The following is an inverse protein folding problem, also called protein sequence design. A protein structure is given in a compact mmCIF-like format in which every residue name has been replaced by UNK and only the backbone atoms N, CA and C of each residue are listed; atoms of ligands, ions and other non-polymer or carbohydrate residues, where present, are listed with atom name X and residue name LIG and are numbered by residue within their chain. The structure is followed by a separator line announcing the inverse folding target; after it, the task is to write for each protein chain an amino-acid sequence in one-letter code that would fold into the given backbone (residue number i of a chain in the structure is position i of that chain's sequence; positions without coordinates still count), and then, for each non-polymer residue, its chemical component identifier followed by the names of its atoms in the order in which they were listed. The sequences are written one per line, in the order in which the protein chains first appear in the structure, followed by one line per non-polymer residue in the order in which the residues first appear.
data_IF_212637724696
#
_entry.id   IF_212637724696
#
_cell.length_a   1.000
_cell.length_b   1.000
_cell.length_c   1.000
_cell.angle_alpha   90.00
_cell.angle_beta   90.00
_cell.angle_gamma   90.00
#
_symmetry.space_group_name_H-M   'P 1'
#
loop_
_entity.id
_entity.type
_entity.pdbx_description
1 polymer ?
#
# COMPACT_ATOMS: atom_id res chain seq x y z
N UNK A 1 25.42 11.73 -7.74
CA UNK A 1 24.64 10.80 -7.66
C UNK A 1 24.72 10.64 -6.39
N UNK A 2 24.30 11.66 -4.88
CA UNK A 2 23.96 11.26 -3.70
C UNK A 2 23.38 10.18 -3.03
N UNK A 3 24.13 9.64 -2.09
CA UNK A 3 23.52 8.30 -1.27
C UNK A 3 22.25 8.15 -0.90
N UNK A 4 21.75 9.00 -0.39
CA UNK A 4 20.52 8.77 -0.20
C UNK A 4 19.71 8.63 -1.25
N UNK A 5 20.08 9.19 -2.50
CA UNK A 5 19.06 8.60 -3.89
C UNK A 5 19.49 7.02 -4.41
N UNK A 6 20.48 6.19 -3.89
CA UNK A 6 20.92 5.40 -3.96
C UNK A 6 20.07 4.22 -2.87
N UNK A 7 20.12 4.89 -1.83
CA UNK A 7 19.44 3.74 -0.70
C UNK A 7 17.39 3.98 -1.07
N UNK A 8 17.00 5.08 -1.33
CA UNK A 8 15.70 4.74 -1.72
C UNK A 8 15.44 4.29 -3.04
N UNK A 9 16.29 3.85 -4.19
CA UNK A 9 16.54 3.55 -5.25
C UNK A 9 16.43 1.73 -5.02
N UNK A 10 17.20 1.46 -4.21
CA UNK A 10 17.60 0.15 -3.01
C UNK A 10 16.17 -0.80 -2.88
N UNK A 11 15.52 -0.01 -1.86
CA UNK A 11 14.20 0.13 -1.17
C UNK A 11 13.34 -0.10 -2.05
N UNK A 12 12.98 0.88 -3.00
CA UNK A 12 12.11 1.18 -4.10
C UNK A 12 12.13 -0.18 -4.88
N UNK A 13 13.05 -0.85 -5.48
CA UNK A 13 13.47 -2.06 -6.06
C UNK A 13 13.18 -2.79 -5.63
N UNK A 14 13.17 -3.28 -3.88
CA UNK A 14 12.82 -4.69 -3.39
C UNK A 14 11.50 -4.15 -3.09
N UNK A 15 10.63 -3.18 -3.26
CA UNK A 15 9.18 -2.81 -2.87
C UNK A 15 8.88 -3.38 -4.21
N UNK A 16 9.25 -3.13 -5.56
CA UNK A 16 8.56 -3.88 -6.49
C UNK A 16 8.21 -5.17 -6.47
N UNK A 17 9.79 -6.00 -6.31
CA UNK A 17 9.93 -7.51 -6.40
C UNK A 17 8.55 -7.97 -5.59
N UNK A 18 8.39 -7.28 -4.66
CA UNK A 18 7.17 -7.90 -3.58
C UNK A 18 5.90 -8.04 -3.93
N UNK A 19 5.70 -6.27 -4.93
CA UNK A 19 4.49 -6.02 -5.40
C UNK A 19 3.91 -6.90 -6.48
N UNK A 20 5.11 -7.16 -7.07
CA UNK A 20 4.99 -8.21 -8.40
C UNK A 20 4.54 -9.73 -7.77
N UNK A 21 5.33 -10.33 -6.69
CA UNK A 21 4.82 -11.17 -5.84
C UNK A 21 3.11 -11.17 -5.04
N UNK A 22 2.81 -10.25 -4.44
CA UNK A 22 1.74 -10.67 -4.26
C UNK A 22 0.84 -10.07 -5.23
N UNK A 23 0.76 -9.65 -6.31
CA UNK A 23 -0.17 -9.39 -7.81
C UNK A 23 -0.14 -10.88 -8.19
N UNK A 24 1.27 -11.82 -8.46
CA UNK A 24 1.14 -13.13 -8.87
C UNK A 24 0.75 -14.07 -7.71
N UNK A 25 0.30 -14.49 -6.65
CA UNK A 25 0.23 -15.06 -5.91
C UNK A 25 -1.06 -15.02 -5.01
N UNK A 26 -1.48 -13.98 -4.74
CA UNK A 26 -3.09 -13.38 -4.54
C UNK A 26 -3.78 -12.47 -5.12
N UNK A 27 -5.50 -13.10 -5.58
CA UNK A 27 -6.12 -12.57 -6.75
C UNK A 27 -6.79 -11.32 -6.28
N UNK A 28 -6.59 -11.02 -4.70
CA UNK A 28 -7.05 -9.96 -4.17
C UNK A 28 -6.40 -8.48 -4.41
N UNK A 29 -5.15 -8.91 -5.11
CA UNK A 29 -4.84 -7.95 -5.59
C UNK A 29 -3.83 -7.74 -6.61
N UNK A 30 -4.98 -8.08 -7.66
CA UNK A 30 -5.03 -8.53 -9.46
C UNK A 30 -5.62 -6.86 -9.95
N UNK A 31 -6.55 -6.22 -9.15
CA UNK A 31 -7.43 -5.41 -9.84
C UNK A 31 -6.28 -3.77 -9.49
N UNK A 32 -5.60 -3.86 -8.60
CA UNK A 32 -4.71 -2.84 -8.49
C UNK A 32 -3.62 -2.23 -9.10
N UNK A 33 -3.60 -0.81 -9.89
CA UNK A 33 -2.91 -0.57 -10.49
C UNK A 33 -1.18 -0.62 -9.92
N UNK A 34 -0.41 -1.76 -10.93
CA UNK A 34 1.03 -1.96 -9.94
C UNK A 34 2.14 -0.60 -10.57
N UNK A 35 1.55 0.05 -11.60
CA UNK A 35 2.51 1.76 -11.55
C UNK A 35 2.24 2.63 -10.31
N UNK A 36 0.76 2.44 -10.27
CA UNK A 36 0.02 3.44 -9.32
C UNK A 36 1.02 3.29 -7.98
N UNK A 37 0.76 1.36 -7.57
CA UNK A 37 1.68 1.38 -6.24
C UNK A 37 2.74 1.55 -6.08
N UNK A 38 3.91 1.93 -7.22
CA UNK A 38 5.30 2.20 -7.25
C UNK A 38 5.54 4.05 -6.69
N UNK A 39 4.33 4.17 -7.52
CA UNK A 39 4.43 5.78 -7.52
C UNK A 39 3.79 6.13 -5.80
N UNK A 40 2.86 5.61 -5.51
CA UNK A 40 2.60 5.69 -3.79
C UNK A 40 3.90 5.77 -3.30
N UNK A 41 4.38 4.78 -3.43
CA UNK A 41 5.81 3.71 -2.43
C UNK A 41 7.00 5.02 -2.72
N UNK A 42 6.66 5.14 -3.72
CA UNK A 42 7.71 6.43 -4.47
C UNK A 42 7.84 7.75 -3.06
N UNK A 43 6.53 8.45 -3.56
CA UNK A 43 5.80 9.04 -2.41
C UNK A 43 6.32 9.30 -0.80
N UNK A 44 5.66 7.61 -0.21
CA UNK A 44 5.90 7.56 0.80
C UNK A 44 7.35 7.93 0.98
N UNK A 45 8.50 6.92 0.43
CA UNK A 45 9.83 6.83 0.30
C UNK A 45 10.67 8.40 0.35
N UNK A 46 9.57 9.64 -0.20
CA UNK A 46 10.02 11.57 -0.04
C UNK A 46 9.88 11.15 1.53
N UNK A 47 9.07 11.10 1.82
CA UNK A 47 8.70 11.28 3.22
C UNK A 47 9.07 10.56 4.74
N UNK A 48 9.79 9.30 4.22
CA UNK A 48 10.31 8.23 5.52
C UNK A 48 11.66 8.20 4.79
N UNK A 49 12.50 7.92 5.86
CA UNK A 49 13.78 7.21 5.92
C UNK A 49 13.60 6.07 5.04
N UNK A 50 14.64 5.79 3.68
CA UNK A 50 14.61 4.22 3.51
C UNK A 50 15.44 3.38 4.44
N UNK A 51 16.47 4.17 5.38
CA UNK A 51 17.26 3.66 6.12
C UNK A 51 16.44 2.65 7.40
N UNK A 52 15.24 3.47 7.77
CA UNK A 52 14.04 2.71 8.38
C UNK A 52 13.58 1.62 7.92
N UNK A 53 14.01 1.42 6.38
CA UNK A 53 13.24 0.32 6.20
C UNK A 53 14.29 -1.00 5.66
N UNK A 54 15.63 -0.29 5.33
CA UNK A 54 16.74 -1.06 4.71
C UNK A 54 16.58 -2.56 5.64
N UNK A 55 17.12 -2.24 6.81
CA UNK A 55 17.50 -2.84 7.90
C UNK A 55 16.02 -4.07 8.08
N UNK A 56 14.82 -4.42 7.87
CA UNK A 56 13.99 -5.31 8.23
C UNK A 56 13.96 -6.20 7.34
N UNK A 57 13.84 -7.00 7.66
CA UNK A 57 13.96 -8.77 7.19
C UNK A 57 12.91 -8.60 6.03
N UNK A 58 12.60 -9.69 5.63
CA UNK A 58 11.81 -9.77 4.68
C UNK A 58 10.45 -9.90 5.10
N UNK A 59 10.55 -10.38 6.42
CA UNK A 59 8.55 -10.70 6.66
C UNK A 59 8.31 -9.43 7.32
N UNK A 60 8.94 -9.07 7.94
CA UNK A 60 8.53 -7.57 8.63
C UNK A 60 8.61 -6.72 7.47
N UNK A 61 9.29 -6.56 6.20
CA UNK A 61 9.25 -5.50 5.24
C UNK A 61 7.91 -5.79 4.14
N UNK A 62 7.75 -7.14 3.96
CA UNK A 62 6.52 -7.55 3.07
C UNK A 62 5.42 -7.44 4.07
N UNK A 63 5.04 -7.56 5.26
CA UNK A 63 3.99 -6.78 5.97
C UNK A 63 3.38 -5.70 6.01
N UNK A 64 4.71 -4.92 6.00
CA UNK A 64 4.49 -3.41 5.46
C UNK A 64 4.00 -3.26 4.22
N UNK A 65 4.60 -3.59 3.11
CA UNK A 65 4.09 -3.19 1.79
C UNK A 65 2.86 -3.97 1.50
N UNK A 66 2.30 -5.05 2.27
CA UNK A 66 0.82 -5.68 1.74
C UNK A 66 0.17 -4.76 2.41
N UNK A 67 0.41 -3.82 3.68
CA UNK A 67 -0.80 -2.65 4.51
C UNK A 67 -0.70 -2.14 3.57
N UNK A 68 0.16 -1.43 3.05
CA UNK A 68 0.16 -0.03 1.88
C UNK A 68 -1.25 -0.61 0.99
N UNK A 69 -0.47 -1.64 0.71
CA UNK A 69 -1.79 -2.58 -1.04
C UNK A 69 -3.08 -2.82 -0.42
N UNK A 70 -2.98 -3.13 0.53
CA UNK A 70 -4.39 -3.18 1.77
C UNK A 70 -5.51 -1.82 1.53
N UNK A 71 -4.23 -0.88 1.71
CA UNK A 71 -5.00 0.51 2.26
C UNK A 71 -5.59 0.87 0.33
N UNK A 72 -4.74 0.88 -0.76
CA UNK A 72 -5.13 0.99 -1.74
C UNK A 72 -6.33 0.51 -1.98
N UNK A 73 -6.38 -1.07 -1.85
CA UNK A 73 -7.64 -2.12 -2.01
C UNK A 73 -8.71 -1.33 -1.90
N UNK A 74 -8.93 -0.92 -0.28
CA UNK A 74 -10.09 -0.36 0.19
C UNK A 74 -10.20 0.71 -0.50
N UNK A 75 -9.60 1.82 -0.75
CA UNK A 75 -9.83 2.94 -1.09
C UNK A 75 -10.37 2.92 -2.80
N UNK A 76 -10.23 1.72 -3.25
CA UNK A 76 -10.51 1.50 -4.91
C UNK A 76 -11.96 0.78 -4.19
N UNK A 77 -11.93 -0.05 -3.42
CA UNK A 77 -13.71 -0.62 -3.16
C UNK A 77 -14.70 0.23 -2.60
N UNK A 78 -14.10 1.60 -2.09
CA UNK A 78 -14.88 2.74 -1.26
C UNK A 78 -15.27 3.67 -2.47
N UNK A 79 -14.16 3.52 -3.39
CA UNK A 79 -14.64 4.51 -4.41
C UNK A 79 -15.83 4.23 -5.24
N UNK A 80 -15.98 2.56 -5.10
CA UNK A 80 -17.20 2.05 -6.18
C UNK A 80 -18.55 2.45 -5.00
N UNK A 81 -18.25 2.80 -3.86
CA UNK A 81 -19.75 2.71 -3.14
C UNK A 81 -20.42 3.88 -3.70
N UNK A 82 -21.76 3.58 -3.53
CA UNK A 82 -22.53 4.63 -3.49
C UNK A 82 -22.70 5.68 -2.73
N UNK A 83 -23.19 7.08 -2.40
CA UNK A 83 -23.01 7.90 -0.84
C UNK A 83 -24.39 7.06 -0.15
N UNK A 84 -25.28 6.05 -0.24
CA UNK A 84 -26.18 5.50 0.73
C UNK A 84 -24.90 4.53 1.24
N UNK A 85 -24.05 4.09 0.41
CA UNK A 85 -23.05 2.54 0.94
C UNK A 85 -22.36 3.36 1.75
N UNK A 86 -21.73 4.63 1.03
CA UNK A 86 -20.93 5.43 1.98
C UNK A 86 -21.05 5.76 3.31
N UNK A 87 -22.39 6.00 3.50
CA UNK A 87 -22.87 6.62 4.86
C UNK A 87 -23.50 5.43 5.57
N UNK A 88 -23.62 4.48 5.42
CA UNK A 88 -23.64 3.33 6.25
C UNK A 88 -22.46 2.78 6.45
N UNK A 89 -21.66 2.64 5.43
CA UNK A 89 -19.95 1.86 6.21
C UNK A 89 -19.55 3.07 7.33
N UNK A 90 -19.67 4.12 6.91
CA UNK A 90 -18.87 5.46 8.00
C UNK A 90 -20.30 5.23 9.35
N UNK A 91 -21.26 5.38 9.32
CA UNK A 91 -22.21 4.64 10.13
C UNK A 91 -21.58 3.48 11.42
N UNK A 92 -21.39 2.35 10.52
CA UNK A 92 -20.74 0.97 11.49
C UNK A 92 -19.67 1.42 11.83
N UNK A 93 -18.57 2.08 11.13
CA UNK A 93 -17.27 2.42 11.48
C UNK A 93 -17.08 3.67 12.58
N UNK A 94 -17.94 4.55 12.27
CA UNK A 94 -18.35 5.46 13.91
C UNK A 94 -18.90 4.84 15.05
N UNK A 95 -19.66 3.54 15.14
CA UNK A 95 -20.67 3.20 15.70
C UNK A 95 -21.89 4.11 15.93
N UNK A 96 -22.52 4.19 15.26
CA UNK A 96 -23.57 5.17 15.23
C UNK A 96 -24.53 4.32 13.89
N UNK A 97 -24.36 2.77 13.90
CA UNK A 97 -25.63 1.89 13.14
C UNK A 97 -26.05 1.32 14.37
N UNK A 98 -27.32 1.86 14.48
CA UNK A 98 -28.74 1.04 15.23
C UNK A 98 -28.86 0.27 14.22
N UNK A 99 -29.12 -1.18 14.64
CA UNK A 99 -29.82 -2.17 13.95
C UNK A 99 -31.01 -2.35 13.91
#
# INVERSE_FOLDING_TARGET
MTQASTEKNTVLKRISEMIDQAMENDSLYQELDRDELIQTFSKILDRVSSQILLPLNDERFKKRVRTVMATELLSTILDDFTAEEKEMFNAVVEGRWEK
#
